data_IF_891812373653
#
_entry.id   IF_891812373653
#
_cell.length_a   1.000
_cell.length_b   1.000
_cell.length_c   1.000
_cell.angle_alpha   90.00
_cell.angle_beta   90.00
_cell.angle_gamma   90.00
#
_symmetry.space_group_name_H-M   'P 1'
#
loop_
_entity.id
_entity.type
_entity.pdbx_description
1 polymer ?
#
# COMPACT_ATOMS: atom_id res chain seq x y z
N UNK A 1 6.12 18.05 25.74
CA UNK A 1 5.45 19.01 24.88
C UNK A 1 5.62 17.46 23.48
N UNK A 2 4.26 17.07 23.52
CA UNK A 2 4.58 16.12 22.38
C UNK A 2 4.41 16.73 21.18
N UNK A 3 5.52 16.28 20.47
CA UNK A 3 5.92 16.69 18.71
C UNK A 3 4.83 16.32 18.32
N UNK A 4 3.94 17.13 17.22
CA UNK A 4 3.17 17.24 16.38
C UNK A 4 3.66 16.01 15.18
N UNK A 5 2.40 15.11 15.25
CA UNK A 5 3.35 13.82 14.59
C UNK A 5 2.64 14.33 12.94
N UNK A 6 3.68 14.35 11.97
CA UNK A 6 3.64 14.52 10.93
C UNK A 6 2.83 13.24 10.51
N UNK A 7 1.98 13.55 9.70
CA UNK A 7 1.25 12.57 8.99
C UNK A 7 1.86 12.19 7.68
N UNK A 8 1.73 11.30 7.42
CA UNK A 8 2.43 11.14 5.44
C UNK A 8 1.71 9.67 5.04
N UNK A 9 1.05 10.64 3.53
CA UNK A 9 0.40 9.67 2.90
C UNK A 9 1.35 8.60 2.41
N UNK A 10 0.93 7.60 2.22
CA UNK A 10 1.19 6.46 1.51
C UNK A 10 1.67 6.35 0.42
N UNK A 11 1.50 7.69 -0.43
CA UNK A 11 2.63 8.05 -1.91
C UNK A 11 3.77 8.60 -1.41
N UNK A 12 3.21 9.73 -0.41
CA UNK A 12 4.83 9.88 0.62
C UNK A 12 5.69 9.03 1.19
N UNK A 13 5.18 8.00 1.29
CA UNK A 13 6.43 7.20 2.14
C UNK A 13 6.65 6.66 0.72
N UNK A 14 5.55 5.90 0.15
CA UNK A 14 6.72 5.11 -1.44
C UNK A 14 7.63 5.93 -2.01
N UNK A 15 7.58 7.56 -1.72
CA UNK A 15 8.35 8.22 -2.92
C UNK A 15 9.55 8.37 -2.41
N UNK A 16 9.91 8.49 -0.20
CA UNK A 16 10.77 9.07 0.05
C UNK A 16 11.35 7.29 0.02
N UNK A 17 11.28 6.44 0.34
CA UNK A 17 11.34 4.97 0.16
C UNK A 17 12.21 4.91 -1.20
N UNK A 18 11.34 5.78 -2.34
CA UNK A 18 12.48 5.30 -3.77
C UNK A 18 13.44 5.46 -4.13
N UNK A 19 13.36 7.44 -3.18
CA UNK A 19 14.57 8.21 -2.88
C UNK A 19 15.87 7.36 -2.62
N UNK A 20 15.64 6.80 -1.21
CA UNK A 20 17.00 6.05 -1.02
C UNK A 20 17.63 4.95 -2.08
N UNK A 21 16.39 3.98 -2.44
CA UNK A 21 16.58 2.71 -2.95
C UNK A 21 16.81 3.13 -4.65
N UNK A 22 16.37 3.91 -5.19
CA UNK A 22 17.13 4.07 -6.71
C UNK A 22 17.68 4.77 -6.92
N UNK A 23 17.37 6.48 -6.34
CA UNK A 23 18.00 7.36 -6.32
C UNK A 23 19.49 7.87 -5.16
N UNK A 24 19.60 6.58 -4.79
CA UNK A 24 20.88 6.54 -3.97
C UNK A 24 21.08 7.45 -3.03
N UNK A 25 19.81 8.21 -2.65
CA UNK A 25 19.95 9.15 -1.36
C UNK A 25 20.13 8.71 -0.16
N UNK A 26 21.72 9.48 1.00
CA UNK A 26 21.25 8.83 1.93
C UNK A 26 20.27 9.19 2.81
N UNK A 27 20.08 7.97 4.13
CA UNK A 27 18.57 7.94 4.91
C UNK A 27 19.39 9.00 5.94
N UNK A 28 20.26 9.53 6.44
CA UNK A 28 20.42 11.13 6.94
C UNK A 28 20.24 12.10 6.18
N UNK A 29 19.94 12.18 5.04
CA UNK A 29 19.48 13.22 4.09
C UNK A 29 18.08 13.23 3.98
N UNK A 30 17.72 11.78 3.70
CA UNK A 30 15.95 12.11 3.66
C UNK A 30 15.28 12.13 5.46
N UNK A 31 15.91 11.28 6.32
CA UNK A 31 15.74 11.51 7.85
C UNK A 31 15.39 13.25 8.35
N UNK A 32 16.19 14.32 7.54
CA UNK A 32 16.36 15.53 7.79
C UNK A 32 15.63 16.55 7.02
N UNK A 33 15.93 15.87 5.57
CA UNK A 33 14.29 16.68 4.76
C UNK A 33 12.83 16.54 5.31
N UNK A 34 12.96 15.05 5.45
CA UNK A 34 11.54 15.23 5.77
C UNK A 34 10.87 15.09 7.26
N UNK A 35 11.86 15.40 7.99
CA UNK A 35 11.62 15.77 9.46
C UNK A 35 11.45 13.92 10.14
N UNK A 36 12.21 13.08 9.61
CA UNK A 36 11.20 11.63 9.74
C UNK A 36 12.75 11.25 10.55
N UNK A 37 12.05 10.40 12.08
CA UNK A 37 13.11 9.35 12.43
C UNK A 37 13.54 8.29 11.63
N UNK A 38 14.95 7.96 11.64
CA UNK A 38 15.68 6.46 10.75
C UNK A 38 15.06 5.22 11.84
N UNK A 39 14.46 5.00 12.60
CA UNK A 39 13.34 3.77 12.80
C UNK A 39 12.32 3.69 12.29
N UNK A 40 11.62 5.21 12.14
CA UNK A 40 10.27 5.43 11.29
C UNK A 40 10.32 4.72 9.50
N UNK A 41 11.31 5.40 9.02
CA UNK A 41 11.73 4.92 7.46
C UNK A 41 12.32 3.63 7.53
N UNK A 42 12.86 2.94 8.40
CA UNK A 42 13.23 1.59 8.50
C UNK A 42 11.79 0.45 8.47
N UNK A 43 10.57 1.17 9.63
CA UNK A 43 9.71 0.58 9.65
C UNK A 43 8.78 0.65 8.21
N UNK A 44 8.57 1.79 7.91
CA UNK A 44 8.52 1.52 6.54
C UNK A 44 8.84 1.04 5.43
N UNK A 45 9.98 1.11 5.10
CA UNK A 45 10.53 0.16 4.15
C UNK A 45 10.47 -1.65 4.69
N UNK A 46 10.25 -1.63 5.72
CA UNK A 46 9.66 -3.19 6.08
C UNK A 46 8.45 -3.53 5.44
N UNK A 47 7.88 -2.75 6.05
CA UNK A 47 6.19 -2.65 5.91
C UNK A 47 5.87 -2.48 4.22
N UNK A 48 6.65 -2.03 3.59
CA UNK A 48 6.50 -1.98 1.94
C UNK A 48 7.27 -2.80 1.22
N UNK A 49 7.96 -3.57 1.61
CA UNK A 49 8.55 -4.50 0.83
C UNK A 49 7.56 -5.80 1.39
N UNK A 50 7.28 -6.20 2.73
CA UNK A 50 6.04 -7.65 3.15
C UNK A 50 4.94 -6.81 2.03
N UNK A 51 4.32 -6.43 1.96
CA UNK A 51 3.41 -5.89 1.01
C UNK A 51 3.75 -6.10 -0.78
N UNK A 52 4.58 -5.88 -1.02
CA UNK A 52 5.39 -5.39 -2.49
C UNK A 52 4.78 -6.53 -3.14
N UNK A 53 4.91 -8.09 -2.77
CA UNK A 53 4.25 -8.57 -3.55
C UNK A 53 3.08 -9.04 -4.07
N UNK A 54 2.41 -7.90 -3.32
CA UNK A 54 0.77 -8.20 -4.21
C UNK A 54 0.58 -7.32 -5.00
N UNK A 55 1.49 -6.30 -5.19
CA UNK A 55 1.66 -5.68 -6.20
C UNK A 55 2.34 -6.16 -7.92
N UNK A 56 2.71 -7.35 -7.51
CA UNK A 56 2.77 -8.18 -8.50
C UNK A 56 1.45 -9.32 -9.25
N UNK A 57 1.05 -9.84 -7.92
CA UNK A 57 -0.29 -10.72 -7.95
C UNK A 57 -1.57 -10.23 -9.08
N UNK A 58 -1.27 -11.08 -10.29
CA UNK A 58 -2.09 -10.85 -10.65
C UNK A 58 -3.95 -10.98 -10.08
N UNK A 59 -4.63 -10.01 -10.34
CA UNK A 59 -5.93 -9.77 -9.60
C UNK A 59 -6.89 -9.96 -10.55
N UNK A 60 -6.54 -11.10 -11.92
CA UNK A 60 -7.05 -11.42 -12.52
C UNK A 60 -8.06 -13.27 -12.15
N UNK A 61 -7.13 -13.61 -11.54
CA UNK A 61 -7.42 -14.96 -10.99
C UNK A 61 -9.02 -14.92 -10.55
N UNK A 62 -8.93 -14.12 -9.14
CA UNK A 62 -9.86 -14.07 -8.22
C UNK A 62 -11.39 -13.07 -8.67
N UNK A 63 -11.08 -11.93 -9.48
CA UNK A 63 -12.41 -11.32 -9.51
C UNK A 63 -13.43 -12.12 -10.23
N UNK A 64 -12.65 -13.02 -11.74
CA UNK A 64 -13.84 -13.81 -12.24
C UNK A 64 -14.80 -14.56 -11.51
N UNK A 65 -14.07 -15.10 -10.27
CA UNK A 65 -15.03 -16.05 -9.96
C UNK A 65 -15.76 -15.30 -8.67
N UNK A 66 -15.47 -13.96 -8.52
CA UNK A 66 -16.57 -13.46 -7.71
C UNK A 66 -17.23 -12.81 -8.54
N UNK A 67 -17.02 -12.82 -9.75
CA UNK A 67 -18.13 -12.05 -10.95
C UNK A 67 -19.23 -12.94 -11.24
N UNK A 68 -18.88 -14.19 -11.59
CA UNK A 68 -19.50 -14.91 -11.64
C UNK A 68 -20.46 -15.71 -10.67
N UNK A 69 -20.33 -15.39 -9.15
CA UNK A 69 -21.04 -15.95 -8.50
C UNK A 69 -21.92 -14.61 -7.86
N UNK A 70 -21.52 -13.80 -7.94
CA UNK A 70 -21.88 -12.29 -8.10
C UNK A 70 -23.15 -12.29 -8.80
N UNK A 71 -23.20 -12.68 -10.29
CA UNK A 71 -24.07 -12.87 -10.91
C UNK A 71 -25.39 -13.84 -10.74
N UNK A 72 -24.77 -14.70 -10.58
CA UNK A 72 -25.40 -16.21 -10.39
C UNK A 72 -26.31 -15.62 -9.07
N UNK A 73 -25.72 -15.28 -7.94
CA UNK A 73 -26.64 -14.72 -6.87
C UNK A 73 -27.82 -13.44 -7.16
N UNK A 74 -27.48 -12.80 -8.42
CA UNK A 74 -28.27 -11.50 -8.49
C UNK A 74 -29.27 -12.49 -9.36
N UNK A 75 -29.52 -13.56 -10.05
CA UNK A 75 -30.02 -14.61 -11.08
C UNK A 75 -31.05 -14.78 -10.07
N UNK A 76 -30.36 -15.55 -9.11
CA UNK A 76 -31.53 -16.24 -7.97
C UNK A 76 -32.35 -15.15 -6.99
N UNK A 77 -31.76 -14.22 -7.04
CA UNK A 77 -32.43 -13.29 -5.68
C UNK A 77 -33.60 -12.70 -6.70
N UNK A 78 -33.38 -12.82 -8.05
CA UNK A 78 -34.25 -12.05 -9.20
C UNK A 78 -35.80 -13.05 -9.09
N UNK A 79 -35.00 -14.58 -9.29
CA UNK A 79 -36.06 -15.68 -9.07
C UNK A 79 -37.02 -15.83 -7.85
N UNK A 80 -36.61 -15.08 -7.06
CA UNK A 80 -37.16 -15.05 -5.77
C UNK A 80 -37.72 -14.10 -5.20
N UNK A 81 -37.92 -13.67 -5.98
CA UNK A 81 -38.76 -12.00 -5.99
C UNK A 81 -40.20 -12.47 -6.88
N UNK A 82 -40.43 -13.19 -7.94
CA UNK A 82 -41.18 -13.58 -8.84
C UNK A 82 -42.18 -14.72 -8.23
#
# INVERSE_FOLDING_TARGET
MRKQRKNYTAQEKVFIIKRHLVDQVPVSDLCDEYNLQPNVFCRWQKEFFENGSAAFEKKNAKKKKTSAEQKRIEQLETKLRN
#
